data_IF_003209092706
#
_entry.id   IF_003209092706
#
_cell.length_a   1.000
_cell.length_b   1.000
_cell.length_c   1.000
_cell.angle_alpha   90.00
_cell.angle_beta   90.00
_cell.angle_gamma   90.00
#
_symmetry.space_group_name_H-M   'P 1'
#
loop_
_entity.id
_entity.type
_entity.pdbx_description
1 polymer ?
#
# COMPACT_ATOMS: atom_id res chain seq x y z
N UNK A 1 14.28 -13.39 -48.44
CA UNK A 1 15.31 -13.72 -47.60
C UNK A 1 13.89 -13.57 -46.47
N UNK A 2 13.67 -14.84 -46.11
CA UNK A 2 12.66 -15.03 -44.73
C UNK A 2 13.60 -15.28 -43.58
N UNK A 3 13.18 -14.59 -42.63
CA UNK A 3 13.84 -14.01 -40.96
C UNK A 3 13.35 -14.96 -40.85
N UNK A 4 13.94 -16.30 -40.14
CA UNK A 4 13.46 -17.34 -39.16
C UNK A 4 13.61 -17.19 -37.98
N UNK A 5 12.45 -16.47 -37.29
CA UNK A 5 12.38 -16.16 -36.00
C UNK A 5 12.28 -17.70 -35.29
N UNK A 6 12.91 -17.56 -34.46
CA UNK A 6 12.80 -18.76 -33.28
C UNK A 6 11.48 -18.38 -32.11
N UNK A 7 10.48 -19.01 -32.44
CA UNK A 7 9.49 -18.47 -31.74
C UNK A 7 9.29 -19.17 -30.23
N UNK A 8 10.01 -20.24 -29.99
CA UNK A 8 10.20 -20.50 -28.85
C UNK A 8 11.56 -19.40 -28.00
N UNK A 9 12.88 -19.27 -28.43
CA UNK A 9 13.50 -18.47 -27.89
C UNK A 9 12.11 -16.84 -27.50
N UNK A 10 11.52 -16.33 -28.76
CA UNK A 10 10.74 -15.57 -28.22
C UNK A 10 9.30 -15.48 -27.13
N UNK A 11 9.06 -16.54 -26.90
CA UNK A 11 8.14 -17.27 -26.15
C UNK A 11 8.94 -17.03 -24.77
N UNK A 12 10.22 -17.50 -23.97
CA UNK A 12 10.84 -17.60 -23.21
C UNK A 12 11.47 -16.20 -22.51
N UNK A 13 11.58 -15.33 -23.49
CA UNK A 13 11.97 -14.09 -23.69
C UNK A 13 10.73 -13.33 -22.84
N UNK A 14 9.48 -13.38 -23.29
CA UNK A 14 8.62 -13.20 -23.18
C UNK A 14 8.21 -13.43 -21.57
N UNK A 15 7.93 -14.74 -21.00
CA UNK A 15 7.90 -15.29 -19.95
C UNK A 15 8.73 -14.63 -19.04
N UNK A 16 10.31 -14.97 -19.44
CA UNK A 16 11.06 -13.83 -18.24
C UNK A 16 10.55 -12.66 -17.82
N UNK A 17 10.55 -11.80 -18.72
CA UNK A 17 9.77 -10.25 -18.51
C UNK A 17 9.04 -9.95 -18.01
N UNK A 18 7.79 -10.89 -17.43
CA UNK A 18 6.57 -10.76 -17.20
C UNK A 18 6.94 -11.23 -15.84
N UNK A 19 7.97 -12.02 -15.14
CA UNK A 19 8.19 -12.68 -13.94
C UNK A 19 9.19 -12.05 -13.68
N UNK A 20 9.98 -10.94 -14.48
CA UNK A 20 10.51 -9.95 -14.02
C UNK A 20 9.83 -8.64 -13.41
N UNK A 21 8.68 -8.29 -14.18
CA UNK A 21 7.72 -7.32 -14.00
C UNK A 21 6.92 -7.41 -12.75
N UNK A 22 6.34 -8.69 -12.39
CA UNK A 22 6.40 -9.05 -11.43
C UNK A 22 6.99 -9.07 -10.15
N UNK A 23 8.06 -9.56 -10.42
CA UNK A 23 9.45 -9.78 -9.01
C UNK A 23 9.54 -7.71 -8.91
N UNK A 24 9.50 -6.69 -10.07
CA UNK A 24 9.86 -5.66 -9.60
C UNK A 24 8.41 -4.80 -8.86
N UNK A 25 7.02 -5.04 -9.41
CA UNK A 25 5.41 -4.90 -8.57
C UNK A 25 6.03 -5.65 -6.86
N UNK A 26 6.52 -6.81 -7.05
CA UNK A 26 6.55 -7.44 -5.51
C UNK A 26 7.40 -6.93 -4.97
N UNK A 27 8.89 -6.21 -5.34
CA UNK A 27 9.64 -5.66 -4.73
C UNK A 27 8.88 -4.24 -4.07
N UNK A 28 8.63 -3.33 -5.21
CA UNK A 28 7.64 -2.07 -4.95
C UNK A 28 6.67 -2.26 -3.75
N UNK A 29 5.98 -3.37 -3.58
CA UNK A 29 5.01 -3.69 -2.82
C UNK A 29 5.51 -4.12 -1.27
N UNK A 30 6.20 -4.67 -1.39
CA UNK A 30 7.05 -5.96 -0.29
C UNK A 30 7.89 -5.39 -0.03
N UNK A 31 9.14 -4.32 -0.82
CA UNK A 31 9.90 -3.72 -0.33
C UNK A 31 9.84 -2.57 0.64
N UNK A 32 8.40 -2.14 0.66
CA UNK A 32 8.19 -1.07 2.15
C UNK A 32 8.48 -2.38 3.16
N UNK A 33 9.63 -1.94 3.47
CA UNK A 33 10.06 -2.88 4.89
C UNK A 33 9.10 -2.53 6.00
N UNK A 34 8.75 -4.03 6.70
CA UNK A 34 8.13 -3.80 7.95
C UNK A 34 8.14 -2.22 8.56
N UNK A 35 9.17 -1.94 9.35
CA UNK A 35 8.93 -0.83 10.20
C UNK A 35 8.63 0.18 9.24
N UNK A 36 8.99 0.45 7.61
CA UNK A 36 8.05 1.69 7.25
C UNK A 36 6.73 1.78 7.06
N UNK A 37 6.17 0.61 6.77
CA UNK A 37 4.71 -0.01 6.81
C UNK A 37 3.61 0.41 8.27
N UNK A 38 4.72 0.20 9.22
CA UNK A 38 3.98 0.85 10.63
C UNK A 38 4.36 1.88 11.01
N UNK A 39 5.47 2.80 10.15
CA UNK A 39 5.72 4.26 10.28
C UNK A 39 4.82 5.23 9.77
N UNK A 40 4.16 4.20 8.31
CA UNK A 40 3.24 5.48 7.64
C UNK A 40 1.76 4.74 8.07
N UNK A 41 1.43 3.83 8.98
CA UNK A 41 0.31 3.35 9.59
C UNK A 41 0.46 4.48 10.96
N UNK A 42 1.36 4.96 11.71
CA UNK A 42 1.48 5.17 12.62
C UNK A 42 0.96 6.74 12.48
N UNK A 43 1.58 7.50 11.33
CA UNK A 43 1.65 8.89 10.49
C UNK A 43 -0.21 8.92 10.42
N UNK A 44 -0.63 8.23 9.51
CA UNK A 44 -1.52 8.61 9.41
C UNK A 44 -2.43 7.98 10.18
N UNK A 45 -2.50 7.27 11.49
CA UNK A 45 -3.41 7.05 12.29
C UNK A 45 -3.21 8.61 13.63
N UNK A 46 -2.19 9.37 13.47
CA UNK A 46 -1.54 10.62 13.85
C UNK A 46 -2.28 11.54 13.20
N UNK A 47 -2.60 11.63 12.16
CA UNK A 47 -2.68 12.30 10.94
C UNK A 47 -4.53 12.34 11.30
N UNK A 48 -5.12 11.29 11.02
CA UNK A 48 -6.59 10.81 11.58
C UNK A 48 -7.32 11.28 12.44
N UNK A 49 -6.15 11.18 13.90
CA UNK A 49 -6.65 11.39 14.94
C UNK A 49 -6.45 12.97 15.21
N UNK A 50 -5.64 13.75 14.44
CA UNK A 50 -5.32 15.17 14.46
C UNK A 50 -6.69 15.91 13.55
N UNK A 51 -7.12 14.95 12.14
CA UNK A 51 -8.72 15.49 11.64
C UNK A 51 -9.92 15.91 12.83
N UNK A 52 -10.00 14.43 13.37
CA UNK A 52 -10.93 13.57 14.21
C UNK A 52 -11.41 15.26 14.95
N UNK A 53 -9.85 14.83 15.96
CA UNK A 53 -9.82 16.54 16.77
C UNK A 53 -10.23 17.73 16.35
N UNK A 54 -10.25 17.85 14.65
CA UNK A 54 -10.62 19.21 14.25
C UNK A 54 -12.23 19.02 13.50
N UNK A 55 -12.65 18.07 13.60
CA UNK A 55 -14.34 17.86 13.47
C UNK A 55 -15.08 18.37 14.47
N UNK A 56 -15.70 19.25 13.85
CA UNK A 56 -16.60 20.04 14.91
C UNK A 56 -18.01 19.29 14.56
N UNK A 57 -18.04 18.23 14.19
CA UNK A 57 -19.50 17.55 14.19
C UNK A 57 -19.78 16.11 14.96
N UNK A 58 -18.98 16.13 16.23
CA UNK A 58 -18.48 15.13 17.18
C UNK A 58 -19.31 15.27 18.46
N UNK A 59 -20.57 15.36 18.86
CA UNK A 59 -21.39 15.57 20.04
C UNK A 59 -20.33 15.58 21.45
N UNK A 60 -19.62 17.07 22.25
CA UNK A 60 -19.58 17.07 23.24
C UNK A 60 -20.74 16.39 24.14
N UNK A 61 -21.25 15.03 23.87
CA UNK A 61 -21.63 14.42 25.73
C UNK A 61 -20.95 14.81 27.01
N UNK A 62 -21.38 16.05 27.70
CA UNK A 62 -21.18 16.21 29.14
C UNK A 62 -21.30 15.14 29.60
N UNK A 63 -20.49 14.92 30.61
CA UNK A 63 -19.98 13.85 31.87
C UNK A 63 -21.41 14.36 32.45
N UNK A 64 -22.92 13.19 32.18
CA UNK A 64 -23.70 13.51 32.99
C UNK A 64 -23.22 12.42 34.96
N UNK A 65 -22.60 13.78 35.68
CA UNK A 65 -22.33 13.22 36.52
C UNK A 65 -23.97 12.84 37.33
N UNK A 66 -24.49 11.49 37.43
CA UNK A 66 -25.71 10.91 38.17
C UNK A 66 -25.40 10.44 40.04
N UNK A 67 -25.08 11.50 40.32
CA UNK A 67 -25.15 11.18 42.00
C UNK A 67 -26.28 11.88 42.54
N UNK A 68 -27.33 10.79 42.45
CA UNK A 68 -28.39 10.81 43.62
C UNK A 68 -29.18 9.07 43.75
#
# INVERSE_FOLDING_TARGET
MAEIVNLRQARKRRDRQVREAEADANRARHGQSKPEKTRRAKEQAIAEARLDGHQRNGTQVPPSDNSS
#
